data_IF_750499988134
#
_entry.id   IF_750499988134
#
_cell.length_a   1.000
_cell.length_b   1.000
_cell.length_c   1.000
_cell.angle_alpha   90.00
_cell.angle_beta   90.00
_cell.angle_gamma   90.00
#
_symmetry.space_group_name_H-M   'P 1'
#
loop_
_entity.id
_entity.type
_entity.pdbx_description
1 polymer ?
#
# COMPACT_ATOMS: atom_id res chain seq x y z
N UNK A 1 6.07 -13.79 -12.68
CA UNK A 1 5.29 -12.91 -11.99
C UNK A 1 3.43 -13.22 -12.05
N UNK A 2 2.70 -13.91 -10.99
CA UNK A 2 1.11 -13.35 -11.62
C UNK A 2 0.10 -12.27 -11.72
N UNK A 3 -0.73 -12.66 -12.40
CA UNK A 3 -1.55 -11.08 -12.77
C UNK A 3 -1.68 -10.27 -11.32
N UNK A 4 -2.33 -11.32 -9.93
CA UNK A 4 -2.39 -10.25 -8.86
C UNK A 4 -1.19 -10.15 -8.38
N UNK A 5 0.24 -10.69 -8.77
CA UNK A 5 1.50 -10.17 -7.90
C UNK A 5 2.04 -9.00 -8.20
N UNK A 6 1.65 -8.62 -9.68
CA UNK A 6 2.44 -7.34 -10.73
C UNK A 6 1.21 -6.55 -10.50
N UNK A 7 0.06 -6.65 -9.74
CA UNK A 7 -1.06 -5.58 -9.56
C UNK A 7 -0.35 -5.03 -8.18
N UNK A 8 -0.46 -5.78 -6.98
CA UNK A 8 0.41 -5.34 -5.69
C UNK A 8 1.62 -4.68 -6.19
N UNK A 9 2.28 -5.77 -6.75
CA UNK A 9 3.55 -4.69 -6.90
C UNK A 9 3.06 -2.88 -7.54
N UNK A 10 2.68 -2.61 -8.45
CA UNK A 10 1.83 -1.82 -8.84
C UNK A 10 1.91 -0.76 -8.07
N UNK A 11 0.93 -1.07 -7.20
CA UNK A 11 0.28 -0.74 -5.81
C UNK A 11 1.14 -0.01 -4.91
N UNK A 12 2.22 -1.03 -4.76
CA UNK A 12 3.18 -0.35 -3.20
C UNK A 12 4.19 0.28 -4.40
N UNK A 13 4.69 0.84 -5.72
CA UNK A 13 5.29 1.00 -6.25
C UNK A 13 4.44 2.73 -6.23
N UNK A 14 3.10 2.83 -6.27
CA UNK A 14 2.60 3.73 -6.12
C UNK A 14 2.96 4.30 -4.95
N UNK A 15 2.22 3.46 -3.92
CA UNK A 15 2.79 4.39 -2.51
C UNK A 15 3.98 5.09 -2.40
N UNK A 16 4.97 4.19 -2.49
CA UNK A 16 6.38 4.84 -2.63
C UNK A 16 7.03 5.64 -3.43
N UNK A 17 6.05 6.14 -4.80
CA UNK A 17 6.71 7.04 -5.50
C UNK A 17 5.68 8.03 -5.43
N UNK A 18 4.55 8.10 -4.57
CA UNK A 18 3.81 9.11 -4.15
C UNK A 18 3.30 9.73 -5.62
N UNK A 19 2.49 8.64 -6.31
CA UNK A 19 1.34 8.57 -7.58
C UNK A 19 0.49 7.84 -6.96
N UNK A 20 -0.22 8.80 -7.01
CA UNK A 20 -2.27 8.66 -6.42
C UNK A 20 -2.94 7.64 -7.79
N UNK A 21 -2.40 8.23 -8.93
CA UNK A 21 -3.14 7.63 -9.81
C UNK A 21 -2.87 6.44 -10.18
N UNK A 22 -1.50 5.66 -10.19
CA UNK A 22 -1.23 4.92 -10.29
C UNK A 22 -2.08 3.47 -8.93
N UNK A 23 -1.87 4.06 -7.84
CA UNK A 23 -2.41 3.38 -7.09
C UNK A 23 -4.32 3.43 -6.94
N UNK A 24 -4.31 4.44 -7.41
CA UNK A 24 -5.94 4.21 -7.89
C UNK A 24 -6.13 3.25 -9.20
N UNK A 25 -5.66 3.60 -10.03
CA UNK A 25 -5.41 2.15 -10.72
C UNK A 25 -5.33 0.94 -11.12
N UNK A 26 -5.01 0.49 -9.89
CA UNK A 26 -4.91 -0.70 -9.19
C UNK A 26 -5.98 -1.37 -8.50
N UNK A 27 -7.22 -0.40 -7.76
CA UNK A 27 -7.96 -0.39 -6.74
C UNK A 27 -9.46 -0.03 -7.45
N UNK A 28 -10.25 -0.95 -7.27
CA UNK A 28 -11.90 -1.10 -7.97
C UNK A 28 -12.38 0.33 -7.18
N UNK A 29 -12.95 1.24 -8.17
CA UNK A 29 -13.87 2.43 -7.61
C UNK A 29 -14.68 2.04 -6.31
N UNK A 30 -15.16 1.12 -6.02
CA UNK A 30 -15.83 0.53 -4.88
C UNK A 30 -14.80 -0.57 -3.94
N UNK A 31 -13.87 -0.45 -3.79
CA UNK A 31 -12.72 -0.95 -3.31
C UNK A 31 -12.91 -0.59 -1.63
N UNK A 32 -12.63 -1.79 -0.68
CA UNK A 32 -13.06 -1.28 0.68
C UNK A 32 -10.76 -1.72 1.38
N UNK A 33 -10.64 -0.67 1.77
CA UNK A 33 -9.51 -0.82 2.39
C UNK A 33 -9.19 -0.45 4.13
N UNK A 34 -8.42 -1.48 4.80
CA UNK A 34 -8.76 -1.62 5.78
C UNK A 34 -7.39 -1.81 6.52
N UNK A 35 -7.08 -0.84 7.65
CA UNK A 35 -5.93 -1.53 8.30
C UNK A 35 -6.31 -1.61 9.65
N UNK A 36 -6.65 -2.97 9.86
CA UNK A 36 -6.96 -3.39 10.60
C UNK A 36 -6.35 -3.58 12.44
N UNK A 37 -5.33 -3.05 12.42
CA UNK A 37 -4.28 -2.89 13.89
C UNK A 37 -4.71 -1.24 14.22
N UNK A 38 -4.91 -0.68 12.95
CA UNK A 38 -5.50 0.95 13.51
C UNK A 38 -6.83 1.61 13.43
N UNK A 39 -7.75 0.46 13.49
CA UNK A 39 -9.36 0.14 13.40
C UNK A 39 -9.60 1.27 12.08
N UNK A 40 -9.23 1.33 10.95
CA UNK A 40 -9.53 1.97 9.99
C UNK A 40 -10.09 1.48 8.65
N UNK A 41 -11.18 1.84 8.14
CA UNK A 41 -11.77 1.12 7.16
C UNK A 41 -12.31 2.18 6.13
N UNK A 42 -12.15 2.20 4.78
CA UNK A 42 -11.73 3.49 3.80
C UNK A 42 -12.88 2.64 2.56
N UNK A 43 -13.92 3.47 2.49
CA UNK A 43 -14.29 3.16 1.14
C UNK A 43 -14.15 4.08 -0.30
N UNK A 44 -14.32 3.49 -1.65
CA UNK A 44 -13.75 4.45 -2.58
C UNK A 44 -12.79 5.02 -2.83
N UNK A 45 -12.13 5.51 -3.57
CA UNK A 45 -10.82 5.93 -4.10
C UNK A 45 -10.86 7.49 -3.44
N UNK A 46 -12.02 8.65 -3.32
CA UNK A 46 -11.23 9.35 -2.21
C UNK A 46 -11.19 9.31 -0.76
N UNK A 47 -11.73 8.62 -0.01
CA UNK A 47 -11.31 7.98 1.38
C UNK A 47 -9.90 7.67 0.94
N UNK A 48 -9.86 6.89 0.41
CA UNK A 48 -8.30 6.02 0.07
C UNK A 48 -7.46 7.21 -0.06
N UNK A 49 -7.51 7.93 -1.23
CA UNK A 49 -6.54 9.41 -1.50
C UNK A 49 -6.34 10.17 -0.49
N UNK A 50 -7.22 10.62 0.16
CA UNK A 50 -7.51 11.35 1.46
C UNK A 50 -6.48 10.31 2.97
N UNK A 51 -6.44 9.61 2.88
CA UNK A 51 -5.28 8.44 3.41
C UNK A 51 -4.13 9.07 3.26
N UNK A 52 -3.95 8.58 1.66
CA UNK A 52 -2.41 8.66 1.56
C UNK A 52 -1.94 9.77 1.47
N UNK A 53 -2.39 11.25 0.89
CA UNK A 53 -2.55 12.34 0.99
C UNK A 53 -1.71 12.77 2.60
N UNK A 54 -1.91 12.15 3.93
CA UNK A 54 -1.99 12.18 5.04
C UNK A 54 -0.36 11.83 5.60
N UNK A 55 -0.47 9.83 4.35
CA UNK A 55 0.46 9.55 4.62
C UNK A 55 2.26 10.19 4.46
N UNK A 56 1.83 11.12 3.02
CA UNK A 56 2.99 11.27 2.60
C UNK A 56 3.32 12.82 2.98
N UNK A 57 1.93 13.65 3.49
CA UNK A 57 2.20 14.73 4.51
C UNK A 57 3.06 14.40 5.66
N UNK A 58 3.06 13.08 6.37
CA UNK A 58 3.89 12.78 8.08
C UNK A 58 5.03 12.20 7.35
N UNK A 59 5.41 11.97 6.08
CA UNK A 59 6.79 11.18 5.87
C UNK A 59 7.52 11.57 5.01
N UNK A 60 8.53 11.93 5.35
CA UNK A 60 9.85 12.10 3.82
C UNK A 60 9.44 11.23 2.91
N UNK A 61 10.07 10.06 3.31
CA UNK A 61 9.69 8.96 2.49
C UNK A 61 8.67 7.41 2.84
N UNK A 62 8.34 7.00 2.24
CA UNK A 62 8.13 5.45 2.48
C UNK A 62 8.88 3.90 1.72
N UNK A 63 9.05 3.67 2.03
CA UNK A 63 9.54 2.49 1.13
C UNK A 63 9.30 1.14 1.08
N UNK A 64 8.66 0.03 0.80
CA UNK A 64 8.32 -0.90 0.75
C UNK A 64 9.12 -2.04 0.01
N UNK A 65 9.94 -2.70 0.90
CA UNK A 65 10.70 -4.32 0.06
C UNK A 65 10.79 -5.18 0.73
N UNK A 66 11.40 -6.41 0.25
CA UNK A 66 11.52 -7.42 0.70
C UNK A 66 9.86 -8.56 0.32
N UNK A 67 9.41 -8.48 -0.69
CA UNK A 67 7.99 -8.63 -0.80
C UNK A 67 8.18 -10.63 -1.20
N UNK A 68 6.77 -11.33 0.04
CA UNK A 68 6.87 -12.11 -0.19
C UNK A 68 5.39 -12.91 -0.80
N UNK A 69 5.13 -13.17 -1.72
CA UNK A 69 3.58 -13.17 -2.07
C UNK A 69 3.09 -14.81 -1.79
N UNK A 70 2.07 -14.99 -1.55
CA UNK A 70 0.93 -15.91 -1.47
C UNK A 70 -0.32 -15.71 -2.09
N UNK A 71 -0.38 -16.39 -3.40
CA UNK A 71 -0.98 -16.32 -4.20
C UNK A 71 -2.24 -17.54 -3.62
N UNK A 72 -3.74 -17.63 -3.96
CA UNK A 72 -4.73 -18.42 -3.92
C UNK A 72 -4.79 -19.05 -4.68
N UNK A 73 -5.41 -20.00 -4.97
CA UNK A 73 -5.65 -21.42 -5.61
C UNK A 73 -7.03 -20.76 -6.63
N UNK A 74 -7.44 -20.02 -5.97
CA UNK A 74 -8.65 -19.53 -6.80
C UNK A 74 -7.92 -18.54 -7.84
N UNK A 75 -6.85 -18.16 -8.04
CA UNK A 75 -6.90 -16.82 -8.36
C UNK A 75 -7.47 -15.38 -8.65
N UNK A 76 -8.05 -15.18 -6.99
CA UNK A 76 -8.85 -14.25 -6.95
C UNK A 76 -8.10 -13.23 -5.54
N UNK A 77 -7.38 -14.14 -4.94
CA UNK A 77 -6.56 -13.57 -3.44
C UNK A 77 -5.61 -13.55 -3.95
N UNK A 78 -4.92 -12.50 -2.80
CA UNK A 78 -3.62 -12.56 -2.31
C UNK A 78 -3.18 -12.72 -1.25
N UNK A 79 -2.25 -13.01 -0.54
CA UNK A 79 -1.65 -12.32 0.61
C UNK A 79 -0.53 -12.01 0.12
N UNK A 80 0.30 -10.71 0.53
CA UNK A 80 1.87 -10.27 0.74
C UNK A 80 2.34 -9.86 1.93
N UNK A 81 3.54 -10.35 2.32
CA UNK A 81 4.30 -9.94 2.91
C UNK A 81 5.29 -8.92 3.20
N UNK A 82 5.68 -7.72 3.54
CA UNK A 82 6.90 -6.74 2.81
C UNK A 82 7.20 -6.28 4.01
N UNK A 83 8.84 -5.54 4.27
CA UNK A 83 9.12 -4.84 4.91
C UNK A 83 9.08 -3.41 4.43
N UNK A 84 8.50 -2.47 5.63
CA UNK A 84 8.76 -0.96 5.13
C UNK A 84 9.35 -0.16 5.77
N UNK A 85 10.02 1.05 5.20
CA UNK A 85 10.97 1.43 5.70
C UNK A 85 10.25 2.94 5.75
N UNK A 86 9.90 3.93 7.09
CA UNK A 86 9.29 5.14 6.58
C UNK A 86 10.84 6.03 7.25
N UNK A 87 10.82 7.27 6.66
CA UNK A 87 11.78 8.02 7.11
C UNK A 87 10.60 9.26 7.53
N UNK A 88 11.17 9.75 8.74
CA UNK A 88 9.91 10.84 9.45
C UNK A 88 10.63 12.64 8.78
N UNK A 89 9.99 13.39 8.87
CA UNK A 89 10.57 14.55 8.69
C UNK A 89 11.78 14.94 9.70
N UNK A 90 12.29 14.34 10.76
CA UNK A 90 13.32 15.10 11.40
C UNK A 90 14.43 14.11 11.19
N UNK A 91 14.32 12.69 10.04
CA UNK A 91 15.69 12.22 9.61
C UNK A 91 15.57 10.94 9.94
N UNK A 92 14.57 10.81 11.16
CA UNK A 92 14.61 9.32 11.94
C UNK A 92 14.00 8.10 10.73
N UNK A 93 14.70 7.34 11.24
CA UNK A 93 14.12 5.81 10.29
C UNK A 93 12.89 5.19 11.45
N UNK A 94 12.10 4.26 10.97
CA UNK A 94 11.54 3.77 11.46
C UNK A 94 11.03 2.64 10.18
N UNK A 95 11.17 0.74 10.73
CA UNK A 95 10.98 -0.07 10.25
C UNK A 95 10.16 -1.02 10.75
N UNK A 96 9.32 -1.58 9.82
CA UNK A 96 8.37 -2.49 10.30
C UNK A 96 8.30 -3.53 9.06
N UNK A 97 7.52 -4.80 9.87
CA UNK A 97 7.37 -5.70 8.54
C UNK A 97 5.93 -6.15 9.36
N UNK A 98 5.13 -6.62 7.82
CA UNK A 98 3.62 -6.94 7.63
C UNK A 98 3.34 -7.57 6.69
#
# INVERSE_FOLDING_TARGET
MSNLQKLVTAYFKGVDDQDIDLILGTLDEDCVFAVETHGVRLAGHAEITGMFERLWADHISVLHDRFHFVDADNGRDIAVRFHVTNTLHDGSLVHKSN
#
